data_IF_399515207613
#
_entry.id   IF_399515207613
#
_cell.length_a   1.000
_cell.length_b   1.000
_cell.length_c   1.000
_cell.angle_alpha   90.00
_cell.angle_beta   90.00
_cell.angle_gamma   90.00
#
_symmetry.space_group_name_H-M   'P 1'
#
loop_
_entity.id
_entity.type
_entity.pdbx_description
1 polymer ?
#
# COMPACT_ATOMS: atom_id res chain seq x y z
N UNK A 1 -3.38 -18.80 -29.46
CA UNK A 1 -2.39 -18.93 -28.47
C UNK A 1 -1.72 -17.43 -28.27
N UNK A 2 -1.58 -16.62 -29.41
CA UNK A 2 -0.83 -15.48 -29.06
C UNK A 2 -2.31 -14.10 -29.08
N UNK A 3 -3.50 -14.43 -29.30
CA UNK A 3 -4.30 -14.04 -28.99
C UNK A 3 -5.44 -14.09 -27.71
N UNK A 4 -4.97 -15.52 -26.78
CA UNK A 4 -5.47 -15.62 -25.38
C UNK A 4 -4.10 -14.85 -24.59
N UNK A 5 -3.01 -14.56 -24.71
CA UNK A 5 -1.95 -14.48 -23.58
C UNK A 5 -2.41 -12.84 -24.05
N UNK A 6 -2.63 -11.98 -24.67
CA UNK A 6 -3.18 -10.32 -24.43
C UNK A 6 -4.42 -10.50 -23.84
N UNK A 7 -5.48 -11.30 -23.90
CA UNK A 7 -6.94 -10.99 -23.72
C UNK A 7 -6.47 -11.41 -21.85
N UNK A 8 -5.39 -12.66 -21.26
CA UNK A 8 -5.31 -12.63 -20.36
C UNK A 8 -4.55 -11.49 -19.44
N UNK A 9 -3.55 -11.02 -20.38
CA UNK A 9 -2.43 -9.67 -19.74
C UNK A 9 -3.61 -8.27 -19.70
N UNK A 10 -4.62 -8.27 -20.39
CA UNK A 10 -5.17 -6.80 -20.29
C UNK A 10 -6.41 -7.43 -19.41
N UNK A 11 -7.05 -8.43 -18.78
CA UNK A 11 -7.56 -8.84 -17.72
C UNK A 11 -6.71 -8.38 -16.77
N UNK A 12 -5.57 -9.19 -16.43
CA UNK A 12 -5.16 -8.72 -15.39
C UNK A 12 -4.55 -7.46 -15.23
N UNK A 13 -4.26 -6.89 -15.81
CA UNK A 13 -4.04 -5.47 -15.89
C UNK A 13 -5.25 -4.59 -15.35
N UNK A 14 -6.45 -4.58 -15.71
CA UNK A 14 -8.12 -4.52 -15.38
C UNK A 14 -8.36 -4.71 -13.65
N UNK A 15 -7.69 -5.97 -13.26
CA UNK A 15 -7.73 -6.19 -12.17
C UNK A 15 -6.92 -5.75 -11.26
N UNK A 16 -5.41 -5.43 -11.81
CA UNK A 16 -4.95 -5.29 -10.49
C UNK A 16 -5.27 -3.56 -10.26
N UNK A 17 -5.76 -2.48 -11.55
CA UNK A 17 -5.86 -1.30 -10.99
C UNK A 17 -7.47 -1.38 -10.62
N UNK A 18 -8.36 -2.42 -10.50
CA UNK A 18 -9.41 -2.34 -9.18
C UNK A 18 -9.18 -2.55 -8.25
N UNK A 19 -7.97 -3.36 -7.92
CA UNK A 19 -7.42 -3.73 -6.65
C UNK A 19 -6.67 -2.12 -6.01
N UNK A 20 -5.86 -1.56 -6.52
CA UNK A 20 -5.36 -0.49 -6.61
C UNK A 20 -6.29 0.65 -5.95
N UNK A 21 -7.18 1.08 -6.83
CA UNK A 21 -8.63 1.84 -6.72
C UNK A 21 -8.96 1.15 -4.92
N UNK A 22 -9.29 0.32 -4.60
CA UNK A 22 -9.98 -0.38 -3.74
C UNK A 22 -9.18 -0.51 -2.38
N UNK A 23 -7.90 -0.63 -2.76
CA UNK A 23 -6.92 -0.20 -1.39
C UNK A 23 -6.93 1.20 -0.81
N UNK A 24 -7.13 2.30 -2.20
CA UNK A 24 -6.83 3.48 -1.59
C UNK A 24 -8.39 3.86 -0.51
N UNK A 25 -9.20 3.50 -1.17
CA UNK A 25 -10.47 3.49 -0.30
C UNK A 25 -10.63 2.78 1.11
N UNK A 26 -9.99 1.54 1.12
CA UNK A 26 -9.91 0.67 2.24
C UNK A 26 -8.82 1.70 3.17
N UNK A 27 -7.52 2.05 2.53
CA UNK A 27 -6.51 2.83 3.01
C UNK A 27 -7.09 3.90 4.18
N UNK A 28 -8.45 4.71 3.33
CA UNK A 28 -8.98 6.06 3.86
C UNK A 28 -10.00 5.84 4.80
N UNK A 29 -10.54 4.28 5.40
CA UNK A 29 -11.45 3.81 5.82
C UNK A 29 -10.87 3.69 7.07
N UNK A 30 -9.33 2.84 6.54
CA UNK A 30 -8.84 1.81 7.82
C UNK A 30 -8.11 3.35 8.68
N UNK A 31 -7.28 4.41 8.08
CA UNK A 31 -6.66 5.80 8.95
C UNK A 31 -7.83 6.57 9.64
N UNK A 32 -9.16 6.61 9.09
CA UNK A 32 -10.34 7.14 9.78
C UNK A 32 -10.72 6.28 11.50
N UNK A 33 -11.08 4.89 10.73
CA UNK A 33 -11.48 4.03 11.56
C UNK A 33 -10.32 3.93 13.01
N UNK A 34 -9.09 3.69 12.63
CA UNK A 34 -8.04 3.88 13.75
C UNK A 34 -7.88 5.44 14.52
N UNK A 35 -7.76 6.24 13.98
CA UNK A 35 -8.13 7.27 14.40
C UNK A 35 -9.13 7.48 15.82
N UNK A 36 -10.25 7.11 15.08
CA UNK A 36 -11.96 7.25 15.69
C UNK A 36 -11.77 6.53 16.97
N UNK A 37 -11.06 5.08 16.43
CA UNK A 37 -11.02 4.18 18.00
C UNK A 37 -10.20 4.13 18.76
N UNK A 38 -8.83 4.83 18.69
CA UNK A 38 -7.98 5.42 19.19
C UNK A 38 -8.53 6.51 20.35
N UNK A 39 -9.30 7.44 19.94
CA UNK A 39 -10.10 8.36 20.61
C UNK A 39 -10.71 7.70 21.78
N UNK A 40 -11.50 6.68 21.49
CA UNK A 40 -12.70 6.05 22.42
C UNK A 40 -12.25 4.99 23.40
N UNK A 41 -10.52 4.35 23.01
CA UNK A 41 -9.59 3.91 23.85
C UNK A 41 -9.00 4.70 24.78
N UNK A 42 -8.44 5.72 24.51
CA UNK A 42 -7.84 7.08 25.27
C UNK A 42 -8.64 7.20 26.66
N UNK A 43 -10.15 7.90 25.75
CA UNK A 43 -11.53 8.17 26.77
C UNK A 43 -11.47 7.01 28.03
N UNK A 44 -11.69 5.67 27.68
CA UNK A 44 -11.85 4.74 28.46
C UNK A 44 -10.76 4.58 29.40
N UNK A 45 -9.05 4.40 28.69
CA UNK A 45 -8.14 4.29 29.37
C UNK A 45 -7.60 5.62 30.30
N UNK A 46 -8.40 6.38 30.11
CA UNK A 46 -8.31 7.61 31.03
C UNK A 46 -9.08 7.63 32.41
N UNK A 47 -10.26 7.14 32.53
CA UNK A 47 -11.51 6.74 33.27
C UNK A 47 -10.58 4.98 34.10
N UNK A 48 -9.42 4.67 33.89
CA UNK A 48 -9.03 3.93 34.57
C UNK A 48 -8.44 3.83 36.13
N UNK A 49 -8.39 3.35 37.01
CA UNK A 49 -7.04 3.91 38.16
C UNK A 49 -6.12 4.19 37.18
N UNK A 50 -5.21 4.52 38.44
CA UNK A 50 -3.85 5.32 38.02
C UNK A 50 -2.59 4.52 38.10
N UNK A 51 -2.98 3.31 38.48
CA UNK A 51 -1.46 2.41 38.09
C UNK A 51 -1.86 1.61 36.45
N UNK A 52 -3.00 1.01 36.10
CA UNK A 52 -3.31 0.78 35.38
C UNK A 52 -3.34 1.74 33.91
N UNK A 53 -3.92 2.87 34.33
CA UNK A 53 -3.74 4.31 33.36
C UNK A 53 -2.13 4.71 32.84
N UNK A 54 -1.58 4.34 33.73
CA UNK A 54 0.10 4.67 33.09
C UNK A 54 0.57 2.96 32.72
N UNK A 55 0.50 2.37 32.86
CA UNK A 55 0.97 1.06 31.99
C UNK A 55 0.06 0.95 30.61
N UNK A 56 -1.30 1.18 30.44
CA UNK A 56 -1.82 1.20 29.61
C UNK A 56 -1.17 2.03 28.28
N UNK A 57 -0.90 3.32 29.04
CA UNK A 57 -0.26 4.62 27.77
C UNK A 57 1.15 3.71 27.02
N UNK A 58 1.82 3.77 27.88
CA UNK A 58 3.37 3.26 27.95
C UNK A 58 3.36 2.20 26.44
N UNK A 59 1.93 1.12 27.02
CA UNK A 59 1.99 0.06 25.54
C UNK A 59 1.59 0.79 24.79
N UNK A 60 0.62 1.48 24.30
CA UNK A 60 -0.07 1.73 23.21
C UNK A 60 0.74 3.10 22.41
N UNK A 61 1.72 3.92 23.34
CA UNK A 61 2.55 4.62 22.48
C UNK A 61 3.86 3.89 22.17
N UNK A 62 4.05 2.47 22.80
CA UNK A 62 4.98 1.92 21.92
C UNK A 62 4.37 1.12 20.71
N UNK A 63 3.26 0.85 20.79
CA UNK A 63 2.66 -0.21 19.30
C UNK A 63 2.37 0.65 18.51
N UNK A 64 2.37 1.90 18.49
CA UNK A 64 1.69 2.88 17.73
C UNK A 64 3.33 3.56 16.86
N UNK A 65 4.81 3.24 17.55
CA UNK A 65 5.48 3.55 16.90
C UNK A 65 6.06 1.86 15.82
N UNK A 66 5.71 0.73 16.24
CA UNK A 66 6.18 -0.36 15.36
C UNK A 66 5.40 -0.63 14.53
N UNK A 67 4.10 0.01 14.14
CA UNK A 67 3.31 -0.19 12.85
C UNK A 67 4.00 0.82 11.93
N UNK A 68 4.65 1.48 12.16
CA UNK A 68 5.43 2.46 10.95
C UNK A 68 6.84 1.93 10.53
N UNK A 69 7.35 0.73 10.86
CA UNK A 69 8.62 0.20 10.10
C UNK A 69 7.72 -0.69 9.04
N UNK A 70 8.07 -0.18 7.84
CA UNK A 70 8.00 -1.07 7.10
C UNK A 70 9.51 -1.46 6.66
N UNK A 71 9.88 -2.85 6.56
CA UNK A 71 10.74 -3.53 6.10
C UNK A 71 11.07 -3.78 4.49
N UNK A 72 11.57 -3.25 4.36
CA UNK A 72 11.82 -3.01 2.36
C UNK A 72 12.75 -4.60 2.56
N UNK A 73 12.60 -5.77 1.98
CA UNK A 73 13.23 -6.77 1.95
C UNK A 73 13.76 -6.53 0.20
N UNK A 74 15.11 -6.67 -0.41
CA UNK A 74 15.61 -6.36 -1.77
C UNK A 74 14.93 -7.72 -2.36
N UNK A 75 13.79 -7.84 -2.90
CA UNK A 75 13.25 -8.20 -4.28
C UNK A 75 14.30 -8.78 -5.60
N UNK A 76 14.41 -9.53 -5.80
CA UNK A 76 14.73 -9.56 -7.53
C UNK A 76 14.39 -9.13 -8.44
N UNK A 77 14.84 -8.29 -9.12
CA UNK A 77 14.26 -7.18 -9.88
C UNK A 77 14.19 -8.45 -11.71
N UNK A 78 12.67 -8.22 -11.83
CA UNK A 78 12.66 -8.62 -13.01
C UNK A 78 12.99 -8.29 -14.09
N UNK A 79 13.87 -8.83 -15.25
CA UNK A 79 14.07 -8.22 -16.38
C UNK A 79 13.04 -7.11 -17.68
N UNK A 80 11.89 -7.87 -17.54
CA UNK A 80 10.96 -7.10 -18.28
C UNK A 80 11.20 -5.79 -18.12
N UNK A 81 10.84 -5.75 -16.43
CA UNK A 81 10.52 -4.09 -15.32
C UNK A 81 11.78 -3.23 -16.60
N UNK A 82 13.06 -3.71 -15.78
CA UNK A 82 14.22 -2.91 -16.05
C UNK A 82 14.14 -2.50 -17.61
N UNK A 83 13.70 -3.15 -18.86
CA UNK A 83 13.58 -3.21 -20.13
C UNK A 83 12.63 -1.83 -20.29
N UNK A 84 11.33 -2.06 -19.66
CA UNK A 84 10.21 -0.85 -20.30
C UNK A 84 11.01 0.56 -19.44
N UNK A 85 11.73 0.07 -18.03
CA UNK A 85 12.02 1.65 -17.35
C UNK A 85 13.08 2.00 -18.21
N UNK A 86 14.14 1.29 -18.40
CA UNK A 86 15.11 1.87 -19.62
C UNK A 86 14.85 2.78 -20.83
N UNK A 87 13.65 2.19 -21.30
CA UNK A 87 12.78 2.96 -22.01
C UNK A 87 12.28 4.75 -21.97
N UNK A 88 11.73 4.31 -20.64
CA UNK A 88 11.13 5.53 -20.31
C UNK A 88 12.46 6.41 -20.01
N UNK A 89 13.46 6.10 -18.95
CA UNK A 89 14.86 6.84 -18.91
C UNK A 89 14.90 7.61 -20.04
N UNK A 90 14.84 6.73 -21.18
CA UNK A 90 15.67 7.35 -23.00
C UNK A 90 14.97 8.75 -22.90
N UNK A 91 13.40 8.31 -22.81
CA UNK A 91 12.46 9.70 -23.18
C UNK A 91 12.21 10.44 -22.43
N UNK A 92 12.36 10.41 -21.05
CA UNK A 92 12.01 11.07 -20.12
C UNK A 92 13.05 12.24 -18.87
N UNK A 93 14.27 11.76 -18.78
CA UNK A 93 15.61 11.96 -18.37
C UNK A 93 15.35 13.18 -18.88
N UNK A 94 15.96 13.91 -17.68
CA UNK A 94 16.27 15.71 -17.79
C UNK A 94 17.75 15.88 -18.70
N UNK A 95 18.62 15.34 -18.66
CA UNK A 95 19.55 15.72 -19.16
C UNK A 95 19.35 15.56 -20.74
N UNK A 96 18.05 14.85 -21.33
CA UNK A 96 17.50 14.62 -22.62
C UNK A 96 16.72 15.05 -23.17
N UNK A 97 16.20 16.56 -22.45
CA UNK A 97 15.06 17.35 -22.28
C UNK A 97 15.85 19.16 -23.20
N UNK A 98 16.88 18.88 -23.29
CA UNK A 98 17.76 20.21 -23.70
C UNK A 98 16.80 20.84 -24.52
N UNK A 99 16.10 20.72 -25.60
CA UNK A 99 15.09 21.48 -26.65
C UNK A 99 13.74 21.58 -26.52
N UNK A 100 13.22 21.13 -25.13
CA UNK A 100 11.83 21.02 -25.18
C UNK A 100 11.13 22.49 -23.94
N UNK A 101 10.62 22.59 -23.97
CA UNK A 101 9.70 23.55 -23.63
C UNK A 101 10.19 22.87 -21.86
N UNK A 102 9.97 24.30 -21.10
CA UNK A 102 9.87 24.15 -19.73
C UNK A 102 8.56 23.58 -19.13
N UNK A 103 7.49 23.91 -19.28
CA UNK A 103 6.35 22.56 -19.03
C UNK A 103 6.66 21.44 -19.66
N UNK A 104 7.32 20.80 -20.60
CA UNK A 104 7.13 19.24 -21.32
C UNK A 104 8.61 18.76 -20.44
N UNK A 105 9.80 19.50 -19.77
CA UNK A 105 10.40 19.12 -18.62
C UNK A 105 10.14 19.12 -17.65
N UNK A 106 9.58 20.10 -16.84
CA UNK A 106 9.18 19.46 -15.66
C UNK A 106 7.95 18.38 -16.06
N UNK A 107 7.08 17.72 -16.69
CA UNK A 107 6.41 16.77 -16.95
C UNK A 107 7.05 15.32 -17.08
N UNK A 108 7.82 15.72 -17.79
CA UNK A 108 8.96 14.36 -18.28
C UNK A 108 9.69 14.09 -17.17
N UNK A 109 10.13 14.72 -16.34
CA UNK A 109 10.71 14.99 -15.46
C UNK A 109 10.10 14.39 -14.17
N UNK A 110 8.69 14.38 -13.72
CA UNK A 110 7.87 14.22 -13.07
C UNK A 110 7.69 12.56 -13.29
N UNK A 111 7.18 12.23 -14.30
CA UNK A 111 7.21 10.85 -15.25
C UNK A 111 8.67 9.80 -14.85
N UNK A 112 9.55 10.50 -14.99
CA UNK A 112 10.85 9.65 -14.82
C UNK A 112 10.39 9.92 -13.24
N UNK A 113 10.53 10.59 -12.62
CA UNK A 113 10.47 10.40 -11.21
C UNK A 113 9.44 8.95 -10.61
N UNK A 114 8.51 9.05 -10.98
CA UNK A 114 7.22 8.23 -10.55
C UNK A 114 7.58 6.88 -11.67
N UNK A 115 8.46 7.12 -12.93
CA UNK A 115 8.99 5.46 -13.10
C UNK A 115 9.89 5.29 -12.00
N UNK A 116 11.01 5.76 -11.52
CA UNK A 116 11.91 5.48 -10.75
C UNK A 116 10.87 4.69 -9.73
N UNK A 117 10.22 5.50 -9.18
CA UNK A 117 9.57 4.82 -7.72
C UNK A 117 8.57 3.62 -8.38
N UNK A 118 8.35 3.53 -9.07
CA UNK A 118 7.50 1.92 -9.86
C UNK A 118 8.40 1.23 -9.82
N UNK A 119 9.56 0.97 -10.76
CA UNK A 119 10.50 0.49 -10.57
C UNK A 119 11.13 -0.42 -9.19
N UNK A 120 11.69 0.30 -8.20
CA UNK A 120 11.78 0.32 -7.22
C UNK A 120 11.06 -0.31 -6.16
N UNK A 121 9.67 -0.26 -6.24
CA UNK A 121 8.63 -1.07 -5.64
C UNK A 121 7.40 -2.05 -6.36
N UNK A 122 8.66 -2.56 -7.64
CA UNK A 122 8.07 -3.15 -8.79
C UNK A 122 6.41 -3.32 -9.49
N UNK A 123 6.19 -1.85 -9.36
CA UNK A 123 4.69 -1.92 -10.02
C UNK A 123 4.63 -1.31 -11.28
N UNK A 124 4.88 -2.87 -12.17
CA UNK A 124 5.14 -2.61 -13.72
C UNK A 124 3.50 -2.42 -14.14
N UNK A 125 2.15 -2.34 -13.59
CA UNK A 125 1.29 -1.39 -14.35
C UNK A 125 1.67 -0.32 -14.02
N UNK A 126 2.17 0.63 -13.49
CA UNK A 126 2.53 2.24 -13.23
C UNK A 126 3.52 2.52 -13.80
N UNK A 127 4.47 1.61 -14.14
CA UNK A 127 5.55 1.65 -15.12
C UNK A 127 5.07 1.69 -16.81
N UNK A 128 4.06 0.82 -16.78
CA UNK A 128 3.18 0.58 -18.29
C UNK A 128 2.53 1.56 -19.19
N UNK A 129 1.96 2.53 -17.95
CA UNK A 129 0.84 3.53 -18.04
C UNK A 129 1.88 4.73 -18.36
N UNK A 130 2.97 5.17 -17.61
CA UNK A 130 3.71 5.99 -17.80
C UNK A 130 4.79 5.87 -19.49
N UNK A 131 5.10 4.75 -19.85
CA UNK A 131 5.55 3.99 -20.91
C UNK A 131 4.48 4.19 -21.97
N UNK A 132 3.02 4.49 -21.69
CA UNK A 132 1.71 4.91 -22.39
C UNK A 132 1.27 6.18 -23.00
N UNK A 133 1.67 6.69 -21.60
CA UNK A 133 2.19 8.43 -21.54
C UNK A 133 3.50 9.15 -22.69
N UNK A 134 4.45 8.06 -22.58
CA UNK A 134 5.56 8.51 -22.94
C UNK A 134 5.43 8.18 -24.88
N UNK A 135 3.87 7.55 -25.22
CA UNK A 135 4.08 7.06 -26.20
C UNK A 135 5.13 6.42 -26.93
N UNK A 136 5.73 5.03 -25.46
CA UNK A 136 6.43 3.97 -25.96
C UNK A 136 5.48 2.46 -26.20
N UNK A 137 5.87 1.77 -27.11
CA UNK A 137 5.03 0.73 -27.72
C UNK A 137 5.67 -0.09 -26.56
N UNK A 138 4.55 -0.61 -25.90
CA UNK A 138 4.74 -1.80 -24.77
C UNK A 138 5.26 -2.93 -25.86
N UNK A 139 6.01 -3.55 -25.28
CA UNK A 139 6.62 -5.07 -25.57
C UNK A 139 5.05 -5.92 -25.98
N UNK A 140 5.45 -7.00 -26.64
CA UNK A 140 4.51 -7.92 -26.73
C UNK A 140 4.26 -8.75 -25.45
N UNK A 141 3.08 -8.60 -25.20
CA UNK A 141 2.36 -9.46 -23.56
C UNK A 141 3.25 -10.96 -24.11
N UNK A 142 3.85 -11.12 -22.46
CA UNK A 142 4.27 -12.37 -22.27
C UNK A 142 3.66 -12.96 -20.91
N UNK A 143 4.04 -14.41 -20.69
CA UNK A 143 3.52 -14.84 -19.47
C UNK A 143 4.14 -14.08 -17.99
N UNK A 144 5.45 -13.68 -18.15
CA UNK A 144 6.11 -13.42 -16.86
C UNK A 144 5.77 -12.01 -16.52
N UNK A 145 5.35 -10.95 -17.34
CA UNK A 145 4.48 -10.02 -17.48
C UNK A 145 3.17 -10.62 -16.58
N UNK A 146 2.24 -11.17 -16.80
CA UNK A 146 1.12 -11.95 -16.36
C UNK A 146 1.50 -11.85 -15.11
N UNK A 147 2.23 -12.96 -14.79
CA UNK A 147 2.41 -13.47 -13.81
C UNK A 147 3.14 -12.26 -12.64
N UNK A 148 3.55 -11.47 -12.82
CA UNK A 148 4.38 -9.97 -12.15
C UNK A 148 3.28 -9.52 -11.79
N UNK A 149 1.84 -9.07 -12.64
CA UNK A 149 1.01 -8.53 -12.43
C UNK A 149 0.21 -8.70 -11.50
N UNK A 150 -0.48 -10.38 -11.44
CA UNK A 150 -0.91 -11.07 -10.65
C UNK A 150 -0.16 -11.05 -9.25
N UNK A 151 0.94 -11.42 -9.13
CA UNK A 151 2.06 -11.31 -8.18
C UNK A 151 1.72 -9.93 -6.75
N UNK A 152 1.64 -8.80 -8.21
CA UNK A 152 1.22 -6.91 -7.41
C UNK A 152 -0.18 -7.22 -7.01
N UNK A 153 -1.02 -7.82 -7.80
CA UNK A 153 -2.73 -7.93 -7.28
C UNK A 153 -2.56 -8.77 -6.34
N UNK A 154 -1.72 -9.37 -5.68
CA UNK A 154 -2.13 -10.55 -4.82
C UNK A 154 -1.46 -9.89 -3.52
N UNK A 155 -0.22 -9.06 -3.83
CA UNK A 155 0.19 -8.24 -2.57
C UNK A 155 -1.05 -7.08 -2.12
N UNK A 156 -1.81 -6.38 -3.24
CA UNK A 156 -2.49 -5.35 -2.52
C UNK A 156 -3.54 -5.96 -2.04
N UNK A 157 -4.41 -6.99 -2.16
CA UNK A 157 -5.18 -7.92 -1.53
C UNK A 157 -4.72 -8.42 -0.51
N UNK A 158 -3.48 -9.28 -0.20
CA UNK A 158 -2.82 -9.45 1.07
C UNK A 158 -2.97 -8.23 2.28
N UNK A 159 -2.34 -7.52 1.67
CA UNK A 159 -2.96 -5.64 2.38
C UNK A 159 -4.19 -5.48 2.93
N UNK A 160 -4.88 -5.33 2.13
CA UNK A 160 -5.92 -5.03 2.44
C UNK A 160 -6.59 -6.09 3.59
N UNK A 161 -6.83 -7.23 3.40
CA UNK A 161 -6.80 -8.19 4.06
C UNK A 161 -6.20 -7.99 5.49
N UNK A 162 -5.10 -7.31 5.74
CA UNK A 162 -4.46 -6.88 6.58
C UNK A 162 -5.00 -5.95 7.42
N UNK A 163 -5.39 -5.29 6.46
CA UNK A 163 -5.94 -3.94 7.29
C UNK A 163 -7.64 -4.11 7.93
N UNK A 164 -8.38 -4.77 6.85
CA UNK A 164 -9.41 -5.65 7.50
C UNK A 164 -9.49 -6.09 8.56
N UNK A 165 -8.59 -6.82 9.25
CA UNK A 165 -8.74 -7.66 10.21
C UNK A 165 -7.96 -6.98 11.47
N UNK A 166 -7.22 -5.84 11.46
CA UNK A 166 -7.55 -4.54 12.55
C UNK A 166 -8.67 -4.68 13.52
N UNK A 167 -8.50 -4.49 14.92
CA UNK A 167 -9.48 -4.78 15.83
C UNK A 167 -9.76 -3.04 15.69
N UNK A 168 -9.56 -2.10 14.95
CA UNK A 168 -10.24 -0.48 14.87
C UNK A 168 -10.95 -0.84 13.78
N UNK A 169 -10.75 -1.30 13.07
CA UNK A 169 -11.45 -2.17 11.91
C UNK A 169 -12.82 -3.10 11.71
N UNK A 170 -12.65 -4.28 12.91
CA UNK A 170 -13.75 -4.89 13.22
C UNK A 170 -14.53 -4.21 14.21
N UNK A 171 -14.16 -2.94 15.10
CA UNK A 171 -14.94 -2.16 15.60
C UNK A 171 -15.89 -1.72 15.24
N UNK A 172 -15.11 -1.05 14.13
CA UNK A 172 -15.99 0.66 13.42
C UNK A 172 -17.11 -0.04 12.65
N UNK A 173 -17.10 -1.47 12.15
CA UNK A 173 -17.73 -2.05 11.53
C UNK A 173 -19.06 -2.82 12.45
N UNK A 174 -18.83 -3.17 13.84
CA UNK A 174 -19.39 -3.57 14.54
C UNK A 174 -20.70 -2.72 14.87
N UNK A 175 -22.19 -3.76 14.99
CA UNK A 175 -23.06 -3.05 15.79
C UNK A 175 -22.67 -2.35 16.81
N UNK A 176 -23.79 -0.78 16.92
CA UNK A 176 -23.24 -0.21 18.44
C UNK A 176 -23.50 -1.14 19.81
N UNK A 177 -24.28 -2.31 19.85
CA UNK A 177 -23.95 -3.03 21.43
C UNK A 177 -22.61 -3.97 21.48
N UNK A 178 -22.04 -3.99 20.13
CA UNK A 178 -20.64 -4.44 20.07
C UNK A 178 -19.35 -3.68 20.60
N UNK A 179 -19.87 -2.52 19.73
CA UNK A 179 -18.39 -2.09 20.19
C UNK A 179 -17.36 -1.95 21.76
N UNK A 180 -17.94 -1.32 22.17
CA UNK A 180 -18.00 -1.50 23.76
C UNK A 180 -17.66 -2.90 24.04
N UNK A 181 -17.67 -4.10 24.08
CA UNK A 181 -17.31 -5.05 24.27
C UNK A 181 -15.79 -5.34 23.24
N UNK A 182 -15.71 -4.89 22.51
CA UNK A 182 -14.35 -5.07 21.79
C UNK A 182 -13.54 -4.30 22.10
N UNK A 183 -13.53 -3.05 22.37
CA UNK A 183 -12.78 -2.40 23.28
C UNK A 183 -12.04 -2.55 24.45
N UNK A 184 -12.80 -3.10 25.23
CA UNK A 184 -12.85 -3.74 26.94
C UNK A 184 -12.21 -5.04 25.84
N UNK A 185 -11.81 -6.08 25.43
CA UNK A 185 -11.22 -6.84 24.60
C UNK A 185 -9.84 -6.53 24.49
N UNK A 186 -9.87 -5.42 23.48
CA UNK A 186 -8.53 -4.58 23.18
C UNK A 186 -7.91 -4.57 24.40
N UNK A 187 -8.38 -3.81 25.56
CA UNK A 187 -7.92 -3.73 26.67
C UNK A 187 -7.36 -4.44 27.93
N UNK A 188 -8.32 -5.58 27.60
CA UNK A 188 -7.85 -6.81 28.70
C UNK A 188 -6.58 -7.33 27.99
N UNK A 189 -6.43 -7.62 26.55
CA UNK A 189 -5.30 -8.05 25.83
C UNK A 189 -4.42 -7.15 25.72
N UNK A 190 -4.05 -5.89 25.62
CA UNK A 190 -2.96 -5.59 26.05
C UNK A 190 -2.58 -5.66 27.11
N UNK A 191 -3.73 -5.31 28.30
CA UNK A 191 -3.39 -5.98 30.01
C UNK A 191 -2.45 -7.04 30.31
N UNK A 192 -3.17 -8.09 29.20
CA UNK A 192 -2.10 -9.46 29.91
C UNK A 192 -1.32 -9.74 29.11
N UNK A 193 -1.10 -8.82 27.35
CA UNK A 193 0.72 -9.40 27.08
C UNK A 193 1.36 -8.72 27.02
N UNK A 194 1.39 -7.82 27.69
CA UNK A 194 2.21 -6.96 28.29
C UNK A 194 2.81 -6.30 29.68
N UNK A 195 2.12 -7.09 30.50
CA UNK A 195 1.84 -7.33 32.35
C UNK A 195 3.42 -7.58 32.30
N UNK A 196 4.01 -9.00 31.49
CA UNK A 196 5.25 -9.89 31.60
C UNK A 196 6.11 -9.37 30.97
N UNK A 197 6.12 -7.79 30.35
CA UNK A 197 7.44 -7.49 29.18
C UNK A 197 8.05 -5.94 30.12
N UNK A 198 7.42 -5.83 31.61
CA UNK A 198 7.43 -4.42 32.02
C UNK A 198 8.67 -4.72 33.51
#
# INVERSE_FOLDING_TARGET
MQKDIQEEYEFSLFENKYYKKKLERVKTEFYQYTSEFSIVLNDLIDNLIEEDRILLRKIVGSEDELLTKKENKPKKQNSAVKKTFREIAKKSHPDRLLEESEQEIEKRTELFAEAKKSMESEDVTKLLEIAKELDIEPPKPDQDQIDLILENTNGIMSEIKQMRSSVAWEWAKAKPNKKEDIVLGYIKYLAVNFKDKV
#
